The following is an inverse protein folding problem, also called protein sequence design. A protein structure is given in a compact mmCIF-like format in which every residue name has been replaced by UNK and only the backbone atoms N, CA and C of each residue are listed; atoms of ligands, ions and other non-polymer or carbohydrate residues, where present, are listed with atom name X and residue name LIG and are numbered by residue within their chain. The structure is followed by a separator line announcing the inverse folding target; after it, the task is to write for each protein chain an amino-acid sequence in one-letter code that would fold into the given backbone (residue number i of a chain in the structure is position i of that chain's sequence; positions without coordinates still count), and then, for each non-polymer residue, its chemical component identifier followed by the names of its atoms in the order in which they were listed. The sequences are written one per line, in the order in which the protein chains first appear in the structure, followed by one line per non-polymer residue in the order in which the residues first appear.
data_IF_746022981397
#
_entry.id   IF_746022981397
#
_cell.length_a   1.000
_cell.length_b   1.000
_cell.length_c   1.000
_cell.angle_alpha   90.00
_cell.angle_beta   90.00
_cell.angle_gamma   90.00
#
_symmetry.space_group_name_H-M   'P 1'
#
loop_
_entity.id
_entity.type
_entity.pdbx_description
1 polymer ?
#
# COMPACT_ATOMS: atom_id res chain seq x y z
N UNK A 1 -9.95 11.42 -7.20
CA UNK A 1 -10.24 11.61 -8.68
C UNK A 1 -9.21 12.00 -9.38
N UNK A 2 -8.28 12.38 -8.87
CA UNK A 2 -6.85 13.15 -9.51
C UNK A 2 -5.91 12.63 -10.13
N UNK A 3 -5.81 10.74 -9.84
CA UNK A 3 -5.02 9.74 -10.62
C UNK A 3 -5.16 8.85 -10.85
N UNK A 4 -6.76 8.70 -11.68
CA UNK A 4 -7.33 7.90 -12.34
C UNK A 4 -7.25 8.71 -13.97
N UNK A 5 -6.73 8.33 -14.43
CA UNK A 5 -6.55 8.82 -15.87
C UNK A 5 -5.97 7.36 -16.58
N UNK A 6 -7.13 7.44 -17.36
CA UNK A 6 -6.69 5.51 -18.01
C UNK A 6 -5.37 5.95 -18.66
N UNK A 7 -4.87 7.03 -19.04
CA UNK A 7 -3.45 6.98 -19.51
C UNK A 7 -1.91 6.43 -18.79
N UNK A 8 -2.49 6.54 -17.10
CA UNK A 8 -1.04 6.24 -16.36
C UNK A 8 -1.22 4.53 -16.39
N UNK A 9 -2.68 4.02 -16.33
CA UNK A 9 -2.66 2.33 -16.39
C UNK A 9 -1.99 1.60 -17.80
N UNK A 10 -1.85 2.53 -19.18
CA UNK A 10 -1.60 2.04 -20.58
C UNK A 10 0.39 2.46 -20.32
N UNK A 11 0.57 2.94 -19.36
CA UNK A 11 2.26 3.14 -19.14
C UNK A 11 2.75 2.71 -17.99
N UNK A 12 2.51 2.52 -17.13
CA UNK A 12 2.84 1.85 -16.22
C UNK A 12 2.22 0.21 -16.25
N UNK A 13 3.89 -0.79 -16.35
CA UNK A 13 3.69 -2.29 -15.69
C UNK A 13 3.48 -2.07 -14.10
N UNK A 14 3.09 -3.89 -14.17
CA UNK A 14 2.52 -4.36 -12.68
C UNK A 14 3.89 -3.50 -11.61
N UNK A 15 5.35 -3.93 -11.87
CA UNK A 15 6.28 -4.11 -11.33
C UNK A 15 6.81 -2.59 -11.28
N UNK A 16 6.26 -1.70 -11.98
CA UNK A 16 6.04 0.04 -11.95
C UNK A 16 5.73 0.31 -11.13
N UNK A 17 4.23 -0.37 -10.93
CA UNK A 17 3.41 0.12 -10.14
C UNK A 17 3.41 0.36 -8.81
N UNK A 18 4.41 -1.04 -8.02
CA UNK A 18 4.40 -1.84 -6.96
C UNK A 18 5.87 -1.19 -6.62
N UNK A 19 6.68 -0.21 -7.60
CA UNK A 19 8.08 0.06 -7.35
C UNK A 19 7.57 1.51 -6.87
N UNK A 20 6.64 1.92 -7.41
CA UNK A 20 6.16 3.41 -7.02
C UNK A 20 5.63 3.45 -5.45
N UNK A 21 4.77 2.72 -5.45
CA UNK A 21 3.99 2.47 -4.06
C UNK A 21 5.57 2.33 -3.26
N UNK A 22 5.85 1.19 -3.11
CA UNK A 22 6.97 0.68 -2.40
C UNK A 22 7.77 1.83 -1.66
N UNK A 23 8.48 3.03 -2.83
CA UNK A 23 9.03 3.85 -2.75
C UNK A 23 8.02 5.24 -1.98
N UNK A 24 7.18 5.31 -2.40
CA UNK A 24 6.17 6.41 -1.97
C UNK A 24 5.80 6.08 -0.66
N UNK A 25 5.02 5.20 -0.02
CA UNK A 25 4.39 5.40 0.87
C UNK A 25 5.69 5.04 2.39
N UNK A 26 7.41 4.45 1.96
CA UNK A 26 7.88 4.16 2.48
C UNK A 26 8.57 5.44 2.79
N UNK A 27 8.60 6.98 2.09
CA UNK A 27 9.19 8.11 2.21
C UNK A 27 8.10 8.77 2.93
N UNK A 28 6.96 8.69 2.30
CA UNK A 28 5.47 9.15 3.73
C UNK A 28 5.35 8.64 5.08
N UNK A 29 6.05 7.34 5.36
CA UNK A 29 5.91 7.10 6.88
C UNK A 29 7.22 7.55 7.56
N UNK A 30 8.40 7.38 6.69
CA UNK A 30 9.67 7.98 7.33
C UNK A 30 9.25 9.51 7.68
N UNK A 31 8.68 10.09 6.97
CA UNK A 31 8.79 11.77 7.04
C UNK A 31 7.93 11.81 8.52
N UNK A 32 6.50 11.17 8.42
CA UNK A 32 5.67 10.86 9.39
C UNK A 32 6.80 10.66 11.13
N UNK A 33 7.24 9.71 10.73
CA UNK A 33 8.21 8.72 11.58
C UNK A 33 9.28 10.69 12.77
N UNK A 34 9.60 11.32 11.93
CA UNK A 34 10.37 12.90 12.01
C UNK A 34 9.35 13.75 12.40
N UNK A 35 8.52 13.67 12.22
CA UNK A 35 7.80 15.22 12.36
C UNK A 35 6.91 15.38 13.98
N UNK A 36 7.55 16.38 14.28
CA UNK A 36 6.99 17.09 15.51
C UNK A 36 6.07 18.01 15.79
N UNK A 37 6.20 18.42 14.22
CA UNK A 37 4.52 19.56 13.89
C UNK A 37 3.51 18.82 13.58
N UNK A 38 2.36 19.10 14.31
CA UNK A 38 1.64 18.60 14.44
C UNK A 38 0.63 19.18 13.31
N UNK A 39 0.57 20.74 12.70
CA UNK A 39 0.29 21.03 11.07
C UNK A 39 0.36 19.60 10.45
N UNK A 40 1.68 19.77 10.32
CA UNK A 40 2.80 18.87 8.82
C UNK A 40 1.91 17.54 9.21
N UNK A 41 2.05 17.40 10.14
CA UNK A 41 1.62 16.11 10.30
C UNK A 41 -0.08 15.38 9.73
N UNK A 42 -0.90 16.23 9.80
CA UNK A 42 -2.34 16.41 9.68
C UNK A 42 -1.85 16.70 7.90
N UNK A 43 -1.09 17.65 6.70
CA UNK A 43 -1.03 17.60 5.92
C UNK A 43 -0.56 16.47 5.02
N UNK A 44 0.45 15.52 6.20
CA UNK A 44 0.98 14.29 5.30
C UNK A 44 0.09 13.21 5.51
N UNK A 45 -1.00 13.33 6.28
CA UNK A 45 -2.20 11.91 6.54
C UNK A 45 -2.64 12.76 5.36
N UNK A 46 -3.75 14.15 4.93
CA UNK A 46 -4.43 14.32 3.87
C UNK A 46 -3.34 13.43 2.53
N UNK A 47 -2.42 13.76 2.18
CA UNK A 47 -1.43 13.31 1.05
C UNK A 47 -1.29 12.12 0.98
N UNK A 48 -1.36 11.41 2.22
CA UNK A 48 -1.37 9.87 2.10
C UNK A 48 -2.54 9.03 1.78
N UNK A 49 -3.73 9.72 2.37
CA UNK A 49 -4.83 9.26 1.71
C UNK A 49 -5.27 9.65 0.53
N UNK A 50 -5.13 10.55 -0.07
CA UNK A 50 -5.02 10.87 -1.49
C UNK A 50 -4.45 9.93 -2.35
N UNK A 51 -3.29 9.89 -2.33
CA UNK A 51 -2.40 9.04 -2.79
C UNK A 51 -2.86 7.24 -2.72
N UNK A 52 -3.28 6.88 -1.29
CA UNK A 52 -3.86 5.44 -1.28
C UNK A 52 -5.38 5.68 -2.12
N UNK A 53 -6.02 6.55 -2.05
CA UNK A 53 -7.20 6.80 -2.73
C UNK A 53 -7.10 6.73 -3.93
N UNK A 54 -6.13 7.16 -4.85
CA UNK A 54 -5.58 7.17 -6.17
C UNK A 54 -5.27 6.28 -6.71
N UNK A 55 -4.04 5.59 -5.84
CA UNK A 55 -3.88 4.09 -6.20
C UNK A 55 -4.62 2.98 -6.61
N UNK A 56 -5.32 2.66 -5.31
CA UNK A 56 -6.21 1.61 -5.08
C UNK A 56 -6.93 1.18 -6.04
N UNK A 57 -7.61 2.09 -6.77
CA UNK A 57 -8.31 2.01 -8.09
C UNK A 57 -7.78 1.90 -9.36
N UNK A 58 -6.36 1.99 -9.24
CA UNK A 58 -5.72 1.38 -10.14
C UNK A 58 -5.20 -0.34 -9.83
N UNK A 59 -4.65 -0.48 -8.65
CA UNK A 59 -5.25 -1.78 -8.07
C UNK A 59 -6.15 -2.82 -8.13
N UNK A 60 -7.72 -2.07 -8.23
CA UNK A 60 -8.44 -2.85 -8.19
C UNK A 60 -8.66 -2.99 -9.94
N UNK A 61 -8.10 -2.41 -10.83
CA UNK A 61 -8.28 -2.48 -12.50
C UNK A 61 -7.00 -3.25 -12.67
N UNK A 62 -6.05 -3.89 -11.85
CA UNK A 62 -4.83 -4.62 -12.36
C UNK A 62 -5.85 -6.31 -11.76
N UNK A 63 -6.21 -6.18 -10.68
CA UNK A 63 -6.59 -7.40 -9.94
C UNK A 63 -7.91 -8.19 -10.82
N UNK A 64 -8.45 -7.58 -10.72
CA UNK A 64 -10.08 -7.51 -11.84
C UNK A 64 -9.86 -7.93 -13.73
N UNK A 65 -7.93 -7.64 -14.27
CA UNK A 65 -7.64 -7.93 -15.27
C UNK A 65 -7.15 -9.62 -15.28
N UNK A 66 -6.27 -9.79 -13.97
CA UNK A 66 -5.92 -10.79 -13.32
C UNK A 66 -6.80 -12.14 -12.79
N UNK A 67 -7.93 -11.18 -12.32
CA UNK A 67 -9.21 -12.66 -12.29
C UNK A 67 -10.34 -12.66 -13.27
N UNK A 68 -9.80 -11.79 -14.12
CA UNK A 68 -11.07 -11.91 -15.27
C UNK A 68 -11.45 -13.15 -16.00
N UNK A 69 -10.89 -14.44 -15.81
CA UNK A 69 -10.61 -15.64 -16.66
C UNK A 69 -11.12 -16.90 -15.61
N UNK A 70 -11.68 -16.60 -14.24
CA UNK A 70 -11.46 -17.31 -13.13
C UNK A 70 -13.25 -17.28 -12.81
N UNK A 71 -13.68 -18.84 -12.71
CA UNK A 71 -14.96 -18.63 -11.96
C UNK A 71 -15.72 -18.79 -10.81
N UNK A 72 -14.35 -17.98 -10.25
CA UNK A 72 -14.47 -18.09 -8.56
C UNK A 72 -14.17 -16.50 -8.32
N UNK A 73 -14.21 -15.33 -9.13
CA UNK A 73 -13.94 -13.89 -8.97
C UNK A 73 -14.26 -13.48 -8.02
N UNK A 74 -15.87 -13.18 -7.57
CA UNK A 74 -16.19 -13.22 -6.61
C UNK A 74 -15.68 -13.50 -5.19
N UNK A 75 -15.74 -15.04 -5.21
CA UNK A 75 -15.09 -15.41 -3.78
C UNK A 75 -13.43 -14.78 -3.59
N UNK A 76 -12.60 -14.66 -4.82
CA UNK A 76 -11.55 -14.25 -4.28
C UNK A 76 -11.61 -12.80 -3.93
N UNK A 77 -12.12 -12.04 -4.87
CA UNK A 77 -12.39 -10.60 -4.21
C UNK A 77 -12.84 -10.33 -3.01
N UNK A 78 -13.56 -11.20 -2.67
CA UNK A 78 -14.55 -11.51 -0.98
C UNK A 78 -13.04 -11.77 -0.07
N UNK A 79 -12.31 -12.73 -0.60
CA UNK A 79 -11.48 -13.01 0.65
C UNK A 79 -10.35 -12.29 0.68
N UNK A 80 -10.11 -11.72 -0.73
CA UNK A 80 -9.18 -10.43 -0.10
C UNK A 80 -9.56 -9.42 0.91
N UNK A 81 -10.81 -9.21 0.44
CA UNK A 81 -11.26 -7.82 1.23
C UNK A 81 -11.39 -8.46 2.57
N UNK A 82 -11.42 -9.53 2.97
CA UNK A 82 -11.38 -9.66 4.52
C UNK A 82 -10.14 -10.25 5.03
N UNK A 83 -8.87 -10.25 4.08
CA UNK A 83 -7.53 -10.55 4.62
C UNK A 83 -7.85 -8.68 4.90
N UNK A 84 -7.94 -7.63 4.10
CA UNK A 84 -7.23 -6.40 4.15
C UNK A 84 -8.20 -6.06 5.88
N UNK A 85 -9.41 -6.14 5.57
CA UNK A 85 -9.94 -5.86 6.91
C UNK A 85 -8.95 -6.20 8.31
N UNK A 86 -8.97 -8.18 8.24
CA UNK A 86 -8.11 -8.40 9.14
C UNK A 86 -7.08 -7.85 9.50
N UNK A 87 -6.08 -7.89 8.51
CA UNK A 87 -4.88 -7.36 8.66
C UNK A 87 -4.83 -5.46 9.13
N UNK A 88 -5.61 -4.91 9.02
CA UNK A 88 -6.19 -3.33 8.96
C UNK A 88 -6.10 -3.64 10.36
N UNK A 89 -7.10 -3.95 11.07
CA UNK A 89 -7.43 -4.09 12.29
C UNK A 89 -6.37 -4.60 13.13
N UNK A 90 -5.33 -5.35 12.94
CA UNK A 90 -4.58 -6.16 13.61
C UNK A 90 -3.44 -5.09 13.54
N UNK A 91 -3.17 -4.15 12.62
CA UNK A 91 -2.64 -2.83 12.38
C UNK A 91 -1.98 -1.98 12.97
N UNK A 92 -4.01 -1.57 12.91
CA UNK A 92 -4.35 -0.39 13.97
C UNK A 92 -4.16 -0.51 15.57
N UNK A 93 -4.78 -1.41 15.79
CA UNK A 93 -4.24 -2.08 17.51
C UNK A 93 -3.28 -1.91 17.44
N UNK A 94 -2.34 -2.79 16.82
CA UNK A 94 -1.05 -2.76 16.95
C UNK A 94 -0.15 -0.94 17.03
N UNK A 95 -0.37 -0.44 16.52
CA UNK A 95 0.10 0.82 16.00
C UNK A 95 -0.56 1.75 17.62
N UNK A 96 -1.98 1.68 17.68
CA UNK A 96 -2.42 2.50 18.57
C UNK A 96 -1.79 2.11 20.09
N UNK A 97 -1.38 0.58 20.24
CA UNK A 97 -0.90 0.45 21.21
C UNK A 97 0.33 0.61 21.66
N UNK A 98 1.39 0.98 20.59
CA UNK A 98 2.86 1.43 20.89
C UNK A 98 2.82 2.72 20.62
N UNK A 99 2.07 3.64 19.80
CA UNK A 99 1.65 5.16 20.22
C UNK A 99 1.64 5.48 21.82
N UNK A 100 0.38 5.15 22.01
CA UNK A 100 0.39 5.16 23.60
C UNK A 100 1.58 4.82 24.32
N UNK A 101 2.29 3.62 24.32
CA UNK A 101 3.41 3.10 25.07
C UNK A 101 4.62 4.47 25.06
N UNK A 102 5.22 4.05 23.77
CA UNK A 102 6.40 4.61 23.47
C UNK A 102 6.15 6.59 23.11
N UNK A 103 6.04 6.57 22.35
CA UNK A 103 5.54 8.18 21.57
C UNK A 103 4.57 8.03 19.95
N UNK A 104 4.26 8.49 19.78
CA UNK A 104 3.88 8.94 17.42
C UNK A 104 4.61 8.30 16.86
N UNK A 105 6.14 9.36 17.34
CA UNK A 105 6.83 8.97 15.87
C UNK A 105 7.87 7.46 16.58
N UNK A 106 7.49 6.85 17.14
CA UNK A 106 8.15 5.31 17.23
C UNK A 106 7.07 4.52 16.66
N UNK A 107 5.91 5.05 17.00
CA UNK A 107 4.42 4.18 15.98
C UNK A 107 4.93 4.11 14.57
N UNK A 108 5.33 5.34 14.14
CA UNK A 108 5.13 5.33 12.89
C UNK A 108 6.71 5.04 12.33
N UNK A 109 8.10 4.96 12.86
CA UNK A 109 9.17 4.42 12.67
C UNK A 109 8.84 3.23 12.46
N UNK A 110 8.39 2.31 13.48
CA UNK A 110 8.00 1.14 13.88
C UNK A 110 7.04 -0.08 12.47
N UNK A 111 6.10 1.35 12.05
CA UNK A 111 5.27 0.75 11.14
C UNK A 111 6.08 0.74 9.80
N UNK A 112 6.91 1.60 9.28
CA UNK A 112 7.64 1.71 8.15
C UNK A 112 8.53 1.04 8.42
N UNK A 113 9.49 0.57 9.17
CA UNK A 113 10.45 -1.03 9.45
C UNK A 113 9.35 -2.04 8.79
N UNK A 114 8.49 -1.93 9.36
CA UNK A 114 7.44 -3.29 9.17
C UNK A 114 6.75 -3.07 7.72
N UNK A 115 6.51 -2.37 7.21
CA UNK A 115 6.27 -2.01 5.79
C UNK A 115 7.01 -2.35 4.77
N UNK A 116 8.66 -2.02 4.83
CA UNK A 116 9.34 -2.26 4.13
C UNK A 116 9.56 -3.82 4.56
N UNK A 117 10.01 -4.64 5.78
CA UNK A 117 10.50 -6.05 5.58
C UNK A 117 9.27 -7.12 4.84
N UNK A 118 8.20 -6.28 4.74
CA UNK A 118 6.81 -7.21 4.16
C UNK A 118 7.11 -6.85 2.73
N UNK A 119 7.21 -5.40 2.21
CA UNK A 119 7.03 -5.25 0.97
C UNK A 119 8.20 -5.32 0.03
N UNK A 120 9.87 -5.31 0.72
CA UNK A 120 10.51 -5.79 -0.48
C UNK A 120 10.87 -7.20 -0.86
N UNK A 121 10.39 -7.78 0.14
CA UNK A 121 10.19 -9.76 -0.43
C UNK A 121 9.24 -9.81 -1.02
N UNK A 122 8.19 -8.90 -1.41
CA UNK A 122 7.07 -8.86 -1.67
C UNK A 122 7.08 -8.42 -3.49
N UNK A 123 7.91 -7.41 -3.23
CA UNK A 123 8.37 -6.95 -4.52
C UNK A 123 9.58 -7.81 -5.70
N UNK A 124 10.20 -8.23 -4.45
CA UNK A 124 11.39 -9.07 -5.31
C UNK A 124 10.80 -10.47 -5.98
N UNK A 125 9.64 -11.09 -5.16
CA UNK A 125 9.18 -12.15 -5.85
C UNK A 125 8.40 -11.68 -6.94
N UNK A 126 7.51 -10.73 -7.03
CA UNK A 126 6.92 -9.96 -8.18
C UNK A 126 8.21 -10.07 -9.30
N UNK A 127 9.08 -9.47 -9.19
CA UNK A 127 10.02 -9.03 -10.64
C UNK A 127 10.54 -10.32 -10.66
N UNK A 128 10.86 -11.45 -10.01
CA UNK A 128 11.26 -12.59 -10.29
C UNK A 128 10.07 -13.68 -11.16
N UNK A 129 8.82 -13.41 -10.88
CA UNK A 129 7.94 -13.97 -11.49
C UNK A 129 7.39 -13.50 -12.76
N UNK A 130 7.51 -12.05 -13.32
CA UNK A 130 7.51 -11.13 -14.20
C UNK A 130 8.27 -12.30 -15.17
N UNK A 131 10.05 -11.79 -14.49
CA UNK A 131 10.57 -12.66 -15.39
C UNK A 131 10.58 -13.77 -15.59
N UNK A 132 9.98 -14.56 -15.35
CA UNK A 132 9.31 -15.96 -15.83
C UNK A 132 8.20 -15.77 -16.90
N UNK A 133 7.94 -14.93 -17.22
CA UNK A 133 7.14 -15.03 -18.56
C UNK A 133 5.38 -15.26 -17.73
N UNK A 134 5.20 -15.31 -16.60
CA UNK A 134 3.93 -15.44 -15.34
C UNK A 134 2.88 -14.44 -16.15
N UNK A 135 2.79 -12.92 -16.37
CA UNK A 135 2.09 -12.10 -16.62
C UNK A 135 2.53 -11.47 -17.87
#
# INVERSE_FOLDING_TARGET
MLAYSGAIKKRLTLRSFFGVQLVLFTVLLCVLATVRVWWVVVIMFIIINAFQWGLSRIDEGFQLGIIQSSKFKATLLSAGSQIEQAVTAGLSFGIGYIVERSSYQNGFLYLGIGFLVVLVPLYVYIGRRAKKGAY
#
